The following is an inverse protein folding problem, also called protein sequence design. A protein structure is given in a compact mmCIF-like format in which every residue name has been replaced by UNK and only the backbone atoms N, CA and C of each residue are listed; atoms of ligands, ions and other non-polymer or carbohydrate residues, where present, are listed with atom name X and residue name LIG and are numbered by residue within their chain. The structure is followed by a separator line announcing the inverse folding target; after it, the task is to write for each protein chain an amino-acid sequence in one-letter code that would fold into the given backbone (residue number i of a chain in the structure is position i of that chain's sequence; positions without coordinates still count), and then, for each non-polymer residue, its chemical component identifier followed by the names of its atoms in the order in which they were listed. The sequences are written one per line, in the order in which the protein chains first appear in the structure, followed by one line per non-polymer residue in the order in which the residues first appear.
data_IF_056171920535
#
_entry.id   IF_056171920535
#
_cell.length_a   1.000
_cell.length_b   1.000
_cell.length_c   1.000
_cell.angle_alpha   90.00
_cell.angle_beta   90.00
_cell.angle_gamma   90.00
#
_symmetry.space_group_name_H-M   'P 1'
#
loop_
_entity.id
_entity.type
_entity.pdbx_description
1 polymer ?
#
# COMPACT_ATOMS: atom_id res chain seq x y z
N UNK A 1 53.48 15.21 -16.98
CA UNK A 1 51.99 16.06 -18.39
C UNK A 1 50.63 15.42 -17.46
N UNK A 2 50.65 13.95 -17.36
CA UNK A 2 49.17 13.29 -17.76
C UNK A 2 49.22 13.28 -15.99
N UNK A 3 49.45 13.22 -14.94
CA UNK A 3 48.94 13.79 -13.47
C UNK A 3 48.10 15.03 -13.32
N UNK A 4 48.73 16.25 -14.24
CA UNK A 4 48.28 17.39 -14.44
C UNK A 4 47.10 17.38 -14.99
N UNK A 5 46.72 16.40 -16.20
CA UNK A 5 45.72 16.87 -16.90
C UNK A 5 44.70 15.61 -16.25
N UNK A 6 45.15 14.61 -15.30
CA UNK A 6 44.13 14.01 -14.71
C UNK A 6 43.50 14.89 -13.26
N UNK A 7 43.90 15.36 -12.81
CA UNK A 7 43.77 16.19 -11.73
C UNK A 7 42.92 17.48 -12.25
N UNK A 8 43.20 17.97 -13.67
CA UNK A 8 42.48 19.22 -14.24
C UNK A 8 41.18 18.26 -15.02
N UNK A 9 41.05 16.99 -14.97
CA UNK A 9 39.66 16.68 -15.28
C UNK A 9 39.31 16.37 -14.69
N UNK A 10 39.32 16.10 -13.30
CA UNK A 10 39.12 15.54 -11.76
C UNK A 10 38.03 17.09 -11.50
N UNK A 11 38.94 18.49 -11.39
CA UNK A 11 39.06 19.39 -11.02
C UNK A 11 37.61 19.74 -11.56
N UNK A 12 37.55 19.84 -13.01
CA UNK A 12 36.35 20.59 -13.91
C UNK A 12 35.33 19.45 -13.96
N UNK A 13 35.27 17.96 -13.40
CA UNK A 13 34.24 17.07 -13.71
C UNK A 13 33.69 17.40 -11.86
N UNK A 14 34.17 17.66 -11.12
CA UNK A 14 33.94 18.08 -9.53
C UNK A 14 33.06 19.26 -9.39
N UNK A 15 33.90 20.19 -10.04
CA UNK A 15 33.18 21.83 -10.48
C UNK A 15 31.56 21.55 -11.14
N UNK A 16 31.61 21.29 -12.47
CA UNK A 16 30.11 20.70 -13.27
C UNK A 16 29.38 19.93 -12.19
N UNK A 17 29.65 19.05 -11.13
CA UNK A 17 29.10 18.57 -10.37
C UNK A 17 28.69 19.04 -9.45
N UNK A 18 29.43 19.81 -8.71
CA UNK A 18 29.32 20.96 -7.78
C UNK A 18 27.90 21.71 -8.45
N UNK A 19 28.04 22.78 -9.98
CA UNK A 19 27.63 23.14 -10.23
C UNK A 19 26.09 22.66 -10.24
N UNK A 20 26.00 21.64 -11.38
CA UNK A 20 24.70 20.74 -11.22
C UNK A 20 23.59 20.52 -10.11
N UNK A 21 24.65 20.54 -8.59
CA UNK A 21 24.10 20.51 -7.38
C UNK A 21 23.81 21.81 -6.84
N UNK A 22 24.11 22.89 -7.67
CA UNK A 22 23.94 24.15 -7.28
C UNK A 22 23.11 24.54 -7.75
N UNK A 23 23.02 24.15 -9.25
CA UNK A 23 21.33 24.62 -10.34
C UNK A 23 20.35 24.05 -10.05
N UNK A 24 20.32 22.96 -9.31
CA UNK A 24 18.93 21.95 -8.33
C UNK A 24 17.94 22.74 -7.53
N UNK A 25 17.26 23.72 -8.41
CA UNK A 25 16.37 24.80 -7.70
C UNK A 25 15.53 23.55 -6.62
N UNK A 26 16.28 24.00 -5.37
CA UNK A 26 15.45 23.09 -4.17
C UNK A 26 14.32 23.98 -3.85
N UNK A 27 13.21 22.98 -4.58
CA UNK A 27 11.72 23.27 -4.09
C UNK A 27 11.02 23.30 -2.40
N UNK A 28 11.05 24.51 -2.14
CA UNK A 28 10.39 24.38 -0.98
C UNK A 28 8.93 23.30 -0.81
N UNK A 29 9.18 22.38 -0.30
CA UNK A 29 7.91 22.30 -0.30
C UNK A 29 6.80 23.05 0.71
N UNK A 30 5.56 23.11 0.50
CA UNK A 30 4.80 23.51 1.24
C UNK A 30 3.70 23.08 2.82
N UNK A 31 3.61 23.39 3.58
CA UNK A 31 2.82 22.78 4.80
C UNK A 31 1.45 21.46 4.42
N UNK A 32 1.13 21.73 2.87
CA UNK A 32 0.04 21.20 2.47
C UNK A 32 0.61 19.73 1.68
N UNK A 33 1.49 20.01 1.29
CA UNK A 33 2.33 18.83 1.48
C UNK A 33 2.97 17.87 1.92
N UNK A 34 3.51 18.28 2.97
CA UNK A 34 3.72 17.31 4.21
C UNK A 34 2.94 17.04 5.03
N UNK A 35 1.40 17.74 4.70
CA UNK A 35 0.22 17.41 5.65
C UNK A 35 -0.56 16.04 4.91
N UNK A 36 -0.24 16.25 3.14
CA UNK A 36 -1.02 15.19 2.50
C UNK A 36 -0.20 14.53 2.60
N UNK A 37 1.08 14.20 2.46
CA UNK A 37 2.23 12.98 2.30
C UNK A 37 2.03 12.13 3.74
N UNK A 38 1.99 13.08 5.16
CA UNK A 38 1.70 11.97 6.13
C UNK A 38 0.28 11.60 6.29
N UNK A 39 -0.80 12.53 5.96
CA UNK A 39 -2.41 11.61 5.68
C UNK A 39 -2.57 10.54 4.94
N UNK A 40 -2.42 10.69 3.78
CA UNK A 40 -2.25 9.62 2.79
C UNK A 40 -1.02 8.46 2.82
N UNK A 41 0.01 8.72 3.46
CA UNK A 41 0.96 7.57 3.85
C UNK A 41 0.46 6.85 4.78
N UNK A 42 0.35 7.56 5.94
CA UNK A 42 -0.74 6.63 7.17
C UNK A 42 -1.90 6.09 7.13
N UNK A 43 -2.82 7.09 6.23
CA UNK A 43 -3.88 6.24 6.14
C UNK A 43 -4.09 5.04 5.35
N UNK A 44 -3.00 4.89 4.09
CA UNK A 44 -2.73 3.76 3.12
C UNK A 44 -1.90 2.46 3.71
N UNK A 45 -1.10 2.76 5.11
CA UNK A 45 -1.02 1.56 5.53
C UNK A 45 -1.70 1.14 6.83
N UNK A 46 -2.60 2.12 7.72
CA UNK A 46 -4.02 1.38 8.12
C UNK A 46 -4.50 0.76 7.33
N UNK A 47 -5.24 1.01 6.37
CA UNK A 47 -5.77 0.39 5.39
C UNK A 47 -4.98 -1.12 5.16
N UNK A 48 -3.91 -1.26 4.47
CA UNK A 48 -2.99 -2.33 4.44
C UNK A 48 -3.18 -3.01 5.52
N UNK A 49 -2.32 -3.29 6.90
CA UNK A 49 -2.85 -3.16 8.41
C UNK A 49 -4.00 -4.38 8.56
N UNK A 50 -5.09 -3.68 8.32
CA UNK A 50 -6.74 -3.82 8.09
C UNK A 50 -6.88 -4.85 6.90
N UNK A 51 -6.38 -5.06 6.09
CA UNK A 51 -6.60 -5.95 5.32
C UNK A 51 -5.53 -7.51 5.21
N UNK A 52 -4.13 -6.98 5.98
CA UNK A 52 -3.81 -8.00 5.84
C UNK A 52 -2.92 -8.48 6.97
N UNK A 53 -3.88 -8.13 8.09
CA UNK A 53 -4.19 -8.73 9.23
C UNK A 53 -5.31 -9.27 10.02
N UNK A 54 -6.17 -8.42 10.00
CA UNK A 54 -8.02 -8.68 10.47
C UNK A 54 -8.56 -9.20 9.60
N UNK A 55 -8.34 -8.92 8.28
CA UNK A 55 -9.72 -9.66 6.73
C UNK A 55 -9.29 -10.94 7.20
N UNK A 56 -7.81 -11.42 7.74
CA UNK A 56 -7.60 -12.64 7.77
C UNK A 56 -8.84 -13.37 9.10
N UNK A 57 -8.45 -12.99 9.89
CA UNK A 57 -9.31 -13.33 11.20
C UNK A 57 -10.41 -12.97 10.79
N UNK A 58 -11.19 -12.17 10.02
CA UNK A 58 -12.43 -11.95 9.90
C UNK A 58 -13.27 -13.17 9.17
N UNK A 59 -12.03 -13.60 8.67
CA UNK A 59 -12.84 -14.58 7.06
C UNK A 59 -12.46 -15.97 7.70
N UNK A 60 -11.46 -16.71 9.30
CA UNK A 60 -11.13 -17.05 10.03
C UNK A 60 -12.48 -17.49 10.68
N UNK A 61 -12.62 -16.21 11.62
CA UNK A 61 -14.13 -15.98 12.82
C UNK A 61 -15.21 -16.23 11.98
N UNK A 62 -15.48 -15.47 10.78
CA UNK A 62 -16.82 -15.53 11.07
C UNK A 62 -16.70 -16.98 9.78
N UNK A 63 -16.51 -17.09 8.87
CA UNK A 63 -16.63 -18.17 8.00
C UNK A 63 -16.08 -19.36 8.25
N UNK A 64 -15.31 -19.75 9.13
CA UNK A 64 -14.70 -20.81 9.78
C UNK A 64 -13.48 -21.17 8.64
N UNK A 65 -12.94 -20.16 7.73
CA UNK A 65 -11.84 -20.55 7.10
C UNK A 65 -10.97 -21.29 6.86
N UNK A 66 -10.84 -21.74 6.47
CA UNK A 66 -9.08 -22.88 6.35
C UNK A 66 -7.97 -21.72 6.43
N UNK A 67 -6.61 -22.17 6.51
CA UNK A 67 -5.52 -21.70 5.92
C UNK A 67 -5.46 -21.90 4.32
N UNK A 68 -6.14 -23.01 3.68
CA UNK A 68 -6.01 -22.74 2.04
C UNK A 68 -6.94 -21.51 1.40
N UNK A 69 -7.74 -21.55 2.28
CA UNK A 69 -8.69 -20.29 1.64
C UNK A 69 -8.41 -18.88 2.26
N UNK A 70 -7.40 -18.80 3.69
CA UNK A 70 -6.76 -17.84 3.91
C UNK A 70 -5.48 -17.43 2.65
N UNK A 71 -4.89 -18.21 2.06
CA UNK A 71 -3.44 -18.69 1.62
C UNK A 71 -4.36 -18.30 0.10
N UNK A 72 -5.43 -18.45 -0.75
CA UNK A 72 -5.99 -18.00 -1.67
C UNK A 72 -6.36 -17.09 -1.85
N UNK A 73 -6.73 -16.37 -0.58
CA UNK A 73 -7.30 -14.67 -0.85
C UNK A 73 -6.08 -14.20 -1.14
N UNK A 74 -4.97 -14.44 -0.12
CA UNK A 74 -3.69 -13.50 -0.19
C UNK A 74 -3.01 -13.77 -1.23
N UNK A 75 -2.62 -15.02 -1.84
CA UNK A 75 -2.47 -15.26 -3.23
C UNK A 75 -3.06 -14.40 -4.50
N UNK A 76 -4.54 -14.47 -4.44
CA UNK A 76 -5.22 -13.51 -5.23
C UNK A 76 -4.69 -11.82 -5.18
N UNK A 77 -5.35 -11.76 -4.06
CA UNK A 77 -4.73 -10.34 -3.55
C UNK A 77 -3.14 -9.86 -4.10
N UNK A 78 -2.21 -10.65 -3.88
CA UNK A 78 -0.95 -10.43 -4.46
C UNK A 78 -0.63 -10.01 -5.86
N UNK A 79 -1.56 -10.76 -6.43
CA UNK A 79 -1.60 -10.72 -8.03
C UNK A 79 -2.44 -9.83 -8.42
N UNK A 80 -3.58 -9.25 -7.79
CA UNK A 80 -4.28 -8.04 -8.57
C UNK A 80 -3.31 -6.80 -7.71
N UNK A 81 -3.03 -6.85 -6.62
CA UNK A 81 -2.02 -5.88 -6.58
C UNK A 81 -0.72 -5.25 -7.32
N UNK A 82 0.20 -6.73 -7.72
CA UNK A 82 1.40 -6.54 -8.90
C UNK A 82 0.33 -5.81 -10.08
N UNK A 83 -0.51 -6.65 -10.63
CA UNK A 83 -1.01 -6.64 -12.37
C UNK A 83 -1.55 -4.97 -11.89
N UNK A 84 -2.31 -4.56 -10.89
CA UNK A 84 -2.61 -3.01 -10.87
C UNK A 84 -1.74 -1.99 -10.74
N UNK A 85 -0.61 -2.40 -10.11
CA UNK A 85 0.35 -1.56 -9.66
C UNK A 85 0.90 -1.34 -10.91
N UNK A 86 1.82 -1.90 -12.05
CA UNK A 86 2.22 -1.65 -13.11
C UNK A 86 1.32 -1.32 -13.70
N UNK A 87 -0.35 -1.50 -14.35
CA UNK A 87 -0.77 -1.37 -15.48
C UNK A 87 -1.51 0.08 -14.91
N UNK A 88 -2.30 0.47 -13.58
CA UNK A 88 -2.40 1.83 -13.10
C UNK A 88 -1.67 2.50 -12.94
N UNK A 89 -0.11 2.07 -12.77
CA UNK A 89 1.19 3.53 -12.88
C UNK A 89 1.37 3.58 -13.91
N UNK A 90 1.58 2.82 -15.06
CA UNK A 90 1.64 3.15 -16.59
C UNK A 90 0.30 3.95 -17.12
N UNK A 91 -0.65 3.68 -16.83
CA UNK A 91 -2.13 4.44 -17.14
C UNK A 91 -2.07 6.03 -15.98
N UNK A 92 -1.82 6.34 -15.09
CA UNK A 92 -1.51 7.43 -14.30
C UNK A 92 -0.45 8.23 -15.08
N UNK A 93 0.84 7.63 -15.15
CA UNK A 93 1.82 8.17 -16.21
C UNK A 93 1.47 9.13 -17.42
N UNK A 94 0.42 7.77 -17.97
CA UNK A 94 -0.52 8.65 -19.41
C UNK A 94 -1.26 9.49 -19.52
N UNK A 95 -2.09 9.83 -18.29
CA UNK A 95 -3.18 10.73 -18.19
C UNK A 95 -2.59 12.11 -17.68
N UNK A 96 -1.47 11.81 -16.60
CA UNK A 96 -0.86 12.69 -16.27
C UNK A 96 -1.49 13.78 -15.03
N UNK A 97 -2.37 12.50 -14.37
CA UNK A 97 -3.31 13.42 -13.20
C UNK A 97 -3.38 12.38 -12.11
N UNK A 98 -2.16 12.68 -11.14
CA UNK A 98 -1.72 11.70 -9.55
C UNK A 98 -2.92 12.27 -9.01
N UNK A 99 -3.62 13.58 -8.91
CA UNK A 99 -4.71 13.43 -7.43
C UNK A 99 -5.94 13.33 -8.19
N UNK A 100 -6.53 13.18 -8.97
CA UNK A 100 -7.53 11.72 -9.59
C UNK A 100 -7.48 10.37 -9.08
N UNK A 101 -6.20 9.81 -9.58
CA UNK A 101 -5.98 8.49 -9.28
C UNK A 101 -5.56 8.31 -7.77
N UNK A 102 -5.53 9.23 -7.25
CA UNK A 102 -4.91 8.94 -5.40
C UNK A 102 -6.83 9.35 -5.16
N UNK A 103 -7.07 10.41 -5.16
CA UNK A 103 -8.06 10.66 -4.16
C UNK A 103 -9.52 9.62 -4.69
N UNK A 104 -10.02 9.98 -5.86
CA UNK A 104 -10.61 8.57 -6.68
C UNK A 104 -10.55 7.91 -5.82
N UNK A 105 -9.55 6.70 -6.28
CA UNK A 105 -8.76 5.49 -5.80
C UNK A 105 -8.99 5.39 -4.07
N UNK A 106 -8.95 6.52 -3.65
CA UNK A 106 -9.41 6.42 -1.80
C UNK A 106 -10.43 6.24 -1.68
N UNK A 107 -11.36 6.90 -2.51
CA UNK A 107 -12.95 7.19 -2.36
C UNK A 107 -13.55 5.96 -2.26
N UNK A 108 -13.13 5.49 -3.71
CA UNK A 108 -13.56 3.68 -4.27
C UNK A 108 -13.12 2.69 -3.03
N UNK A 109 -11.90 2.53 -2.77
CA UNK A 109 -11.19 2.07 -2.00
C UNK A 109 -12.06 2.08 -0.52
N UNK A 110 -12.02 3.21 0.29
CA UNK A 110 -12.98 3.35 1.34
C UNK A 110 -14.38 2.34 1.22
N UNK A 111 -15.07 3.03 -0.17
CA UNK A 111 -16.44 2.00 -0.46
C UNK A 111 -16.51 0.91 -0.64
N UNK A 112 -15.54 -0.01 -1.09
CA UNK A 112 -15.13 -1.57 -1.27
C UNK A 112 -14.72 -1.96 0.29
N UNK A 113 -14.19 -1.26 0.97
CA UNK A 113 -13.99 -1.77 2.78
C UNK A 113 -15.57 -1.38 3.42
N UNK A 114 -15.74 -0.65 3.37
CA UNK A 114 -17.48 -0.51 3.58
C UNK A 114 -18.20 -1.62 3.43
N UNK A 115 -17.84 -2.43 1.88
CA UNK A 115 -18.95 -3.47 1.49
C UNK A 115 -18.49 -4.74 2.36
N UNK A 116 -17.32 -4.96 3.02
CA UNK A 116 -17.31 -6.15 3.66
C UNK A 116 -18.11 -5.77 5.49
N UNK A 117 -18.86 -5.00 5.68
CA UNK A 117 -20.23 -4.60 6.79
C UNK A 117 -21.17 -5.72 6.17
N UNK A 118 -21.30 -6.08 4.85
CA UNK A 118 -22.55 -6.58 4.36
C UNK A 118 -22.13 -8.44 4.25
N UNK A 119 -20.75 -8.81 4.82
CA UNK A 119 -20.44 -9.78 5.00
C UNK A 119 -20.57 -10.71 5.86
N UNK A 120 -21.57 -10.80 6.15
CA UNK A 120 -22.62 -11.61 7.63
C UNK A 120 -23.23 -12.74 6.90
N UNK A 121 -23.42 -13.96 7.74
CA UNK A 121 -23.80 -15.51 7.47
C UNK A 121 -25.08 -15.21 7.47
N UNK A 122 -25.89 -14.54 8.87
CA UNK A 122 -27.38 -14.25 8.41
C UNK A 122 -27.71 -12.76 7.45
N UNK A 123 -26.82 -12.38 6.52
CA UNK A 123 -27.02 -11.64 5.21
C UNK A 123 -27.13 -12.54 4.43
N UNK A 124 -26.04 -13.05 4.27
CA UNK A 124 -25.71 -14.40 2.80
C UNK A 124 -27.26 -15.07 2.79
N UNK A 125 -27.60 -15.91 4.53
CA UNK A 125 -28.47 -16.87 4.21
C UNK A 125 -29.14 -16.89 3.22
N UNK A 126 -30.04 -15.44 3.70
CA UNK A 126 -31.26 -14.47 2.69
C UNK A 126 -31.18 -14.35 1.00
N UNK A 127 -29.98 -14.65 1.11
CA UNK A 127 -30.12 -14.70 -0.82
C UNK A 127 -29.11 -15.85 -1.73
N UNK A 128 -29.02 -16.42 -0.85
CA UNK A 128 -28.43 -17.80 -0.94
C UNK A 128 -30.01 -19.26 -0.97
N UNK A 129 -29.63 -20.45 -1.67
CA UNK A 129 -30.51 -20.97 -1.86
C UNK A 129 -30.36 -22.20 -0.46
N UNK A 130 -30.97 -22.52 0.05
CA UNK A 130 -30.66 -23.65 1.42
C UNK A 130 -30.42 -24.80 1.34
N UNK A 131 -29.39 -24.97 -0.12
CA UNK A 131 -28.91 -26.37 -0.86
C UNK A 131 -26.82 -25.79 0.00
N UNK A 132 -26.74 -24.39 -0.21
CA UNK A 132 -25.62 -23.67 -0.11
C UNK A 132 -24.99 -23.17 0.89
N UNK A 133 -24.24 -23.54 1.39
CA UNK A 133 -23.50 -23.16 2.69
C UNK A 133 -22.73 -21.40 2.68
N UNK A 134 -23.56 -21.27 3.66
CA UNK A 134 -23.13 -19.57 3.74
C UNK A 134 -21.82 -19.35 3.71
N UNK A 135 -21.30 -19.99 4.88
CA UNK A 135 -19.59 -20.06 5.20
C UNK A 135 -18.87 -19.90 3.60
N UNK A 136 -18.88 -21.22 3.08
CA UNK A 136 -18.32 -21.66 1.44
C UNK A 136 -18.80 -20.26 0.83
N UNK A 137 -19.62 -19.51 0.40
CA UNK A 137 -20.24 -18.70 -0.21
C UNK A 137 -19.63 -17.17 0.48
N UNK A 138 -19.30 -17.13 1.61
CA UNK A 138 -18.83 -15.73 2.65
C UNK A 138 -17.51 -15.96 2.11
N UNK A 139 -16.67 -17.11 2.35
CA UNK A 139 -15.24 -17.19 2.24
C UNK A 139 -14.79 -16.84 0.74
N UNK A 140 -15.75 -17.12 -0.40
CA UNK A 140 -15.83 -16.96 -1.80
C UNK A 140 -16.14 -15.07 -2.09
N UNK A 141 -16.95 -14.90 -1.11
CA UNK A 141 -17.26 -13.20 -1.59
C UNK A 141 -16.46 -12.25 -1.12
N UNK A 142 -15.62 -12.77 0.25
CA UNK A 142 -14.53 -12.06 1.33
C UNK A 142 -13.32 -12.48 -0.33
N UNK A 143 -12.98 -12.97 -0.73
CA UNK A 143 -11.55 -13.28 -1.71
C UNK A 143 -11.96 -12.49 -2.98
N UNK A 144 -13.31 -12.22 -3.33
CA UNK A 144 -13.71 -11.20 -4.66
C UNK A 144 -13.92 -9.63 -4.17
N UNK A 145 -14.13 -9.68 -3.16
CA UNK A 145 -13.97 -7.86 -2.21
C UNK A 145 -12.89 -7.91 -2.04
N UNK A 146 -11.97 -8.54 -1.43
CA UNK A 146 -10.40 -8.33 -1.51
C UNK A 146 -9.64 -7.53 -2.27
N UNK A 147 -10.32 -8.69 -3.75
CA UNK A 147 -9.53 -8.47 -4.83
C UNK A 147 -9.80 -6.78 -5.29
N UNK A 148 -11.08 -6.68 -5.26
CA UNK A 148 -12.02 -4.59 -5.81
C UNK A 148 -11.33 -4.21 -4.28
N UNK A 149 -11.05 -4.52 -3.33
CA UNK A 149 -10.03 -3.58 -2.52
C UNK A 149 -8.79 -3.37 -2.61
N UNK A 150 -8.03 -4.73 -2.89
CA UNK A 150 -6.37 -4.07 -3.49
C UNK A 150 -6.82 -3.74 -4.68
N UNK A 151 -7.37 -3.54 -5.69
CA UNK A 151 -7.51 -2.77 -7.32
C UNK A 151 -7.75 -1.47 -6.97
N UNK A 152 -8.14 -0.85 -5.91
CA UNK A 152 -8.67 0.25 -5.39
C UNK A 152 -7.70 0.67 -4.73
N UNK A 153 -6.58 0.51 -3.93
CA UNK A 153 -5.98 0.85 -3.08
C UNK A 153 -4.22 0.70 -3.48
N UNK A 154 -4.03 -0.13 -4.31
CA UNK A 154 -3.10 -0.21 -4.95
C UNK A 154 -3.03 0.88 -6.23
N UNK A 155 -3.85 1.04 -6.62
CA UNK A 155 -4.35 2.15 -7.76
C UNK A 155 -3.62 3.60 -7.06
N UNK A 156 -4.41 3.57 -6.01
CA UNK A 156 -4.65 4.87 -5.37
C UNK A 156 -3.12 4.53 -4.53
N UNK A 157 -2.93 4.25 -3.41
CA UNK A 157 -1.62 4.25 -2.75
C UNK A 157 0.05 3.58 -3.14
N UNK A 158 -0.03 2.47 -4.02
CA UNK A 158 1.15 1.89 -4.47
C UNK A 158 1.58 2.37 -5.99
N UNK A 159 0.54 2.79 -6.57
CA UNK A 159 0.82 3.30 -8.10
C UNK A 159 0.95 4.94 -8.17
N UNK A 160 0.07 4.95 -7.61
CA UNK A 160 0.04 6.85 -7.55
C UNK A 160 0.00 7.72 -7.19
N UNK A 161 0.40 7.30 -5.32
CA UNK A 161 0.44 7.83 -4.49
C UNK A 161 1.67 8.30 -4.28
N UNK A 162 3.03 7.37 -4.32
CA UNK A 162 4.35 6.81 -4.75
C UNK A 162 4.87 7.17 -5.94
N UNK A 163 4.61 7.74 -7.01
CA UNK A 163 4.39 8.20 -8.31
C UNK A 163 4.70 9.94 -8.00
N UNK A 164 3.46 10.14 -7.00
CA UNK A 164 3.00 11.55 -6.59
C UNK A 164 4.04 12.14 -5.96
N UNK A 165 4.62 11.34 -5.18
CA UNK A 165 5.77 11.41 -4.08
C UNK A 165 6.90 11.62 -4.55
N UNK A 166 7.61 10.82 -5.58
CA UNK A 166 8.61 11.02 -6.52
C UNK A 166 8.49 12.17 -7.43
N UNK A 167 7.19 12.46 -8.30
CA UNK A 167 6.75 13.62 -9.13
C UNK A 167 6.94 14.74 -8.13
N UNK A 168 7.01 14.81 -6.98
CA UNK A 168 7.21 16.19 -5.66
C UNK A 168 8.30 16.28 -5.37
N UNK A 169 9.19 15.90 -5.52
CA UNK A 169 10.37 15.85 -4.50
C UNK A 169 11.53 15.89 -5.41
N UNK A 170 12.30 16.34 -4.93
CA UNK A 170 14.25 16.79 -5.28
C UNK A 170 14.96 16.24 -4.74
N UNK A 171 16.30 15.70 -5.23
CA UNK A 171 17.09 15.10 -4.50
C UNK A 171 17.60 15.98 -3.29
N UNK A 172 16.98 17.11 -2.57
CA UNK A 172 16.96 17.85 -1.45
C UNK A 172 16.48 17.55 -0.62
N UNK A 173 15.18 17.55 -0.84
CA UNK A 173 13.78 16.98 0.00
C UNK A 173 13.66 15.67 -0.14
N UNK A 174 13.79 14.86 -0.95
CA UNK A 174 12.97 13.56 -1.36
C UNK A 174 13.81 12.64 -0.15
N UNK A 175 14.65 12.62 0.54
CA UNK A 175 15.36 11.55 1.57
C UNK A 175 14.27 11.76 3.06
N UNK A 176 13.94 13.11 3.21
CA UNK A 176 13.26 13.48 4.56
C UNK A 176 11.46 13.04 4.05
N UNK A 177 11.26 13.29 2.80
CA UNK A 177 9.69 13.02 2.71
C UNK A 177 9.36 11.14 2.48
N UNK A 178 10.62 10.55 1.70
CA UNK A 178 10.54 8.79 1.90
C UNK A 178 10.45 8.37 3.31
N UNK A 179 11.54 9.24 4.24
CA UNK A 179 11.48 8.94 5.61
C UNK A 179 10.54 8.60 6.70
N UNK A 180 9.87 9.79 6.67
CA UNK A 180 8.75 9.87 6.51
C UNK A 180 7.21 9.08 6.57
N UNK A 181 7.26 8.30 5.41
CA UNK A 181 6.98 7.42 4.50
C UNK A 181 7.00 5.78 5.25
N UNK A 182 8.64 6.30 4.97
CA UNK A 182 9.11 4.93 5.44
C UNK A 182 8.55 4.20 7.06
N UNK A 183 8.31 5.48 8.17
CA UNK A 183 7.82 5.21 9.08
C UNK A 183 6.69 4.86 9.37
N UNK A 184 5.64 5.61 8.78
CA UNK A 184 4.22 5.16 8.43
C UNK A 184 3.60 3.59 8.58
N UNK A 185 4.32 2.98 8.18
CA UNK A 185 3.86 1.32 8.32
C UNK A 185 3.67 0.90 9.65
N UNK A 186 4.83 1.27 10.33
CA UNK A 186 5.04 1.23 11.84
C UNK A 186 3.56 1.79 12.99
N UNK A 187 3.52 2.86 12.46
CA UNK A 187 2.74 4.07 13.00
C UNK A 187 1.61 3.78 12.53
N UNK A 188 0.89 2.95 11.73
CA UNK A 188 -0.30 2.24 11.44
C UNK A 188 -0.71 0.82 11.85
N UNK A 189 0.28 0.56 12.40
CA UNK A 189 0.14 -0.99 13.14
C UNK A 189 0.13 -0.65 13.90
N UNK A 190 0.63 0.01 15.45
CA UNK A 190 0.46 0.57 16.44
C UNK A 190 -0.52 1.19 16.56
N UNK A 191 -1.64 2.33 15.39
CA UNK A 191 -2.76 3.33 15.84
C UNK A 191 -3.98 2.15 15.42
N UNK A 192 -4.01 1.06 14.39
CA UNK A 192 -4.79 -0.13 14.45
C UNK A 192 -4.68 -1.16 15.83
N UNK A 193 -3.84 -1.33 16.11
CA UNK A 193 -3.61 -2.68 17.49
C UNK A 193 -4.35 -1.45 18.95
N UNK A 194 -3.52 -0.46 19.06
CA UNK A 194 -4.50 0.51 19.92
C UNK A 194 -5.28 0.59 20.13
N UNK A 195 -6.33 1.34 18.46
CA UNK A 195 -7.16 1.42 18.56
C UNK A 195 -8.40 0.75 18.80
N UNK A 196 -7.87 -0.71 18.31
CA UNK A 196 -9.01 -2.00 18.12
C UNK A 196 -8.96 -2.51 19.61
N UNK A 197 -7.92 -2.58 20.60
CA UNK A 197 -8.06 -2.90 21.45
C UNK A 197 -9.16 -2.44 22.63
N UNK A 198 -9.78 -1.45 22.02
CA UNK A 198 -10.77 -0.76 23.21
C UNK A 198 -12.35 -1.74 22.87
N UNK A 199 -11.94 -2.26 21.49
CA UNK A 199 -13.28 -2.82 20.69
C UNK A 199 -13.17 -4.41 21.47
N UNK A 200 -14.89 -4.58 21.84
CA UNK A 200 -15.26 -5.62 22.26
C UNK A 200 -15.01 -6.88 21.07
N UNK A 201 -14.29 -7.72 21.31
CA UNK A 201 -13.97 -8.58 20.04
C UNK A 201 -15.03 -10.14 20.34
N UNK A 202 -15.83 -9.97 21.49
CA UNK A 202 -16.74 -10.68 21.16
C UNK A 202 -18.24 -9.93 21.02
N UNK A 203 -18.05 -8.96 20.60
CA UNK A 203 -19.76 -8.45 20.56
C UNK A 203 -19.72 -8.87 18.80
N UNK A 204 -21.36 -8.63 18.45
CA UNK A 204 -21.68 -9.40 17.02
C UNK A 204 -21.15 -8.17 16.06
N UNK A 205 -20.99 -7.18 16.84
CA UNK A 205 -20.80 -5.95 15.51
C UNK A 205 -19.55 -5.39 15.50
N UNK A 206 -18.39 -6.22 16.17
CA UNK A 206 -16.74 -5.71 15.95
C UNK A 206 -16.64 -5.60 14.39
N UNK A 207 -16.68 -6.68 13.36
CA UNK A 207 -16.22 -6.44 12.55
C UNK A 207 -16.87 -5.18 11.09
N UNK A 208 -18.02 -5.07 11.54
CA UNK A 208 -18.79 -4.11 11.26
C UNK A 208 -18.69 -2.34 11.49
N UNK A 209 -18.19 -2.73 12.99
CA UNK A 209 -17.30 -1.40 13.85
C UNK A 209 -16.05 -1.08 13.14
N UNK A 210 -15.22 -1.78 12.91
CA UNK A 210 -14.03 -2.20 12.16
C UNK A 210 -14.02 -1.48 11.00
N UNK A 211 -15.06 -2.28 10.08
CA UNK A 211 -15.18 -2.25 8.59
C UNK A 211 -15.53 -0.32 8.17
N UNK A 212 -16.44 -0.63 9.41
CA UNK A 212 -17.00 1.19 9.12
C UNK A 212 -16.06 1.95 9.09
N UNK A 213 -15.34 2.08 10.30
CA UNK A 213 -14.47 3.17 10.97
C UNK A 213 -13.16 3.38 9.50
N UNK A 214 -12.51 2.32 9.51
CA UNK A 214 -11.59 2.53 8.30
C UNK A 214 -12.39 2.69 6.82
N UNK A 215 -13.40 2.45 6.47
CA UNK A 215 -14.12 2.13 5.33
C UNK A 215 -14.59 3.96 5.44
N UNK A 216 -14.82 4.69 6.09
CA UNK A 216 -15.29 5.97 6.41
C UNK A 216 -13.71 7.34 6.56
N UNK A 217 -12.63 6.51 7.31
CA UNK A 217 -11.52 6.98 7.36
C UNK A 217 -10.96 7.41 5.73
N UNK A 218 -11.19 6.08 5.04
CA UNK A 218 -10.13 5.77 4.13
C UNK A 218 -11.35 6.71 2.91
N UNK A 219 -12.54 6.93 2.56
CA UNK A 219 -13.08 7.68 2.12
C UNK A 219 -13.10 9.06 2.59
N UNK A 220 -13.42 9.69 3.49
CA UNK A 220 -12.68 11.20 3.88
C UNK A 220 -11.80 11.86 3.44
N UNK A 221 -10.70 10.65 3.91
CA UNK A 221 -8.94 11.19 2.97
C UNK A 221 -9.18 11.46 1.40
N UNK A 222 -10.14 10.17 0.89
CA UNK A 222 -10.11 10.39 -0.52
C UNK A 222 -10.40 12.03 -0.73
N UNK A 223 -11.78 12.46 -0.29
CA UNK A 223 -12.73 13.41 -0.45
C UNK A 223 -11.64 14.74 -0.01
N UNK A 224 -10.82 14.36 0.85
CA UNK A 224 -9.88 15.71 1.67
C UNK A 224 -8.80 15.67 0.69
N UNK A 225 -8.72 14.77 -0.24
CA UNK A 225 -7.41 14.87 -0.57
C UNK A 225 -7.25 15.82 -1.85
N UNK A 226 -8.59 15.97 -2.32
CA UNK A 226 -8.68 17.22 -3.62
C UNK A 226 -8.48 18.40 -3.10
N UNK A 227 -8.66 18.49 -1.69
CA UNK A 227 -8.15 20.07 -1.35
C UNK A 227 -6.75 20.15 -1.07
N UNK A 228 -5.91 18.85 -0.17
CA UNK A 228 -4.66 18.58 0.25
C UNK A 228 -3.46 18.39 -1.29
N UNK A 229 -4.05 17.42 -2.12
CA UNK A 229 -3.00 16.92 -2.95
C UNK A 229 -3.07 18.14 -4.39
N UNK A 230 -1.76 18.67 -4.55
CA UNK A 230 -1.54 19.62 -5.51
C UNK A 230 -0.72 18.69 -6.51
N UNK A 231 -1.59 18.90 -7.91
CA UNK A 231 -0.56 18.37 -9.22
C UNK A 231 0.48 18.62 -9.47
N UNK A 232 1.40 17.63 -9.64
CA UNK A 232 2.68 18.03 -9.72
C UNK A 232 2.74 18.69 -11.58
N UNK A 233 3.80 19.29 -11.91
CA UNK A 233 4.11 19.41 -13.03
C UNK A 233 4.43 18.41 -14.06
N UNK A 234 3.55 17.49 -14.71
CA UNK A 234 4.25 16.29 -15.15
C UNK A 234 4.47 16.37 -16.61
N UNK A 235 5.96 15.96 -17.32
CA UNK A 235 5.54 15.73 -18.62
C UNK A 235 5.20 14.73 -18.95
N UNK A 236 4.23 14.21 -19.63
CA UNK A 236 3.17 13.22 -20.13
C UNK A 236 4.47 12.40 -21.06
N UNK A 237 4.38 11.11 -20.55
CA UNK A 237 5.29 9.92 -20.87
C UNK A 237 5.08 9.79 -22.47
N UNK A 238 5.66 10.24 -23.44
CA UNK A 238 6.09 10.30 -24.98
C UNK A 238 5.81 8.66 -25.33
N UNK A 239 6.21 7.40 -24.60
CA UNK A 239 6.34 6.06 -24.94
C UNK A 239 5.07 5.88 -24.65
N UNK A 240 4.99 5.00 -25.82
CA UNK A 240 3.25 4.10 -25.56
C UNK A 240 3.29 3.12 -24.65
N UNK A 241 1.87 3.05 -24.39
CA UNK A 241 1.30 2.34 -22.94
C UNK A 241 1.98 1.15 -22.99
N UNK A 242 2.47 0.25 -23.60
CA UNK A 242 2.65 -1.30 -23.29
C UNK A 242 4.53 -1.16 -23.68
N UNK A 243 4.60 -0.64 -24.30
CA UNK A 243 6.38 0.03 -23.96
C UNK A 243 6.38 0.37 -22.75
N UNK A 244 6.27 1.26 -22.04
CA UNK A 244 6.15 1.96 -20.54
C UNK A 244 6.00 0.60 -20.02
N UNK A 245 4.73 -0.43 -19.81
CA UNK A 245 4.88 -1.21 -18.91
C UNK A 245 6.16 -2.11 -19.32
N UNK A 246 6.81 -2.80 -20.12
CA UNK A 246 7.62 -3.58 -20.59
C UNK A 246 8.85 -2.98 -20.28
N UNK A 247 8.93 -1.79 -19.95
CA UNK A 247 10.59 -1.05 -20.39
C UNK A 247 11.17 -1.93 -19.30
N UNK A 248 11.03 -1.96 -18.00
CA UNK A 248 11.82 -2.50 -16.65
C UNK A 248 11.99 -3.60 -16.91
N UNK A 249 11.42 -4.67 -17.91
CA UNK A 249 11.35 -6.28 -18.46
C UNK A 249 12.23 -6.36 -19.10
N UNK A 250 12.86 -5.29 -19.85
CA UNK A 250 13.62 -5.37 -21.31
C UNK A 250 15.32 -6.09 -20.98
N UNK A 251 15.98 -6.57 -21.41
CA UNK A 251 17.23 -7.56 -21.20
C UNK A 251 17.95 -6.15 -21.22
N UNK A 252 18.33 -5.06 -21.63
CA UNK A 252 19.04 -3.91 -21.65
C UNK A 252 18.77 -3.22 -20.72
N UNK A 253 17.46 -3.09 -20.24
CA UNK A 253 17.33 -1.85 -19.14
C UNK A 253 18.02 -2.85 -18.17
N UNK A 254 18.07 -4.46 -17.88
CA UNK A 254 18.53 -4.96 -16.62
C UNK A 254 19.99 -4.93 -16.95
N UNK A 255 20.69 -4.79 -18.16
CA UNK A 255 21.66 -4.96 -17.96
C UNK A 255 22.67 -3.39 -17.72
N UNK A 256 21.93 -2.28 -18.13
CA UNK A 256 21.97 -0.99 -17.40
C UNK A 256 22.52 -0.60 -16.31
N UNK A 257 21.31 -1.00 -15.37
CA UNK A 257 21.27 -1.15 -14.10
C UNK A 257 21.21 -2.19 -13.17
N UNK A 258 22.34 -3.35 -13.04
CA UNK A 258 22.27 -4.49 -12.78
C UNK A 258 22.09 -4.52 -11.18
N UNK A 259 22.71 -3.52 -10.25
CA UNK A 259 22.68 -3.26 -9.09
C UNK A 259 20.98 -3.45 -8.29
N UNK A 260 20.75 -2.26 -9.20
CA UNK A 260 19.11 -2.33 -8.91
C UNK A 260 18.81 -3.67 -9.06
N UNK A 261 18.48 -4.23 -9.52
CA UNK A 261 17.82 -5.69 -10.00
C UNK A 261 18.46 -6.74 -9.25
N UNK A 262 19.61 -6.53 -8.54
CA UNK A 262 19.79 -7.55 -7.35
C UNK A 262 19.84 -6.85 -6.45
N UNK A 263 19.22 -6.02 -5.82
CA UNK A 263 18.55 -5.66 -4.94
C UNK A 263 17.13 -5.82 -4.74
N UNK A 264 16.45 -5.66 -5.62
CA UNK A 264 14.88 -6.22 -5.62
C UNK A 264 14.56 -7.38 -5.61
N UNK A 265 15.88 -8.06 -6.18
CA UNK A 265 15.59 -9.39 -6.26
C UNK A 265 16.57 -9.61 -4.34
N UNK A 266 17.00 -9.30 -3.70
CA UNK A 266 17.16 -9.06 -2.19
C UNK A 266 16.16 -8.80 -1.64
N UNK A 267 15.06 -7.84 -1.92
CA UNK A 267 13.89 -7.20 -1.23
C UNK A 267 13.23 -8.38 -1.42
N UNK A 268 12.83 -9.46 -3.19
CA UNK A 268 11.85 -10.18 -3.28
C UNK A 268 11.84 -11.40 -2.60
N UNK A 269 12.73 -11.60 -1.65
CA UNK A 269 13.62 -12.96 -1.25
C UNK A 269 13.03 -12.15 0.57
N UNK A 270 13.28 -11.03 0.91
CA UNK A 270 12.79 -10.74 2.26
C UNK A 270 11.51 -10.21 2.20
N UNK A 271 10.62 -9.84 1.68
CA UNK A 271 9.09 -10.08 1.75
C UNK A 271 8.48 -11.32 1.25
N UNK A 272 8.94 -12.11 1.00
CA UNK A 272 8.96 -13.36 0.65
C UNK A 272 8.53 -14.05 2.12
N UNK A 273 9.56 -14.07 2.67
CA UNK A 273 9.74 -14.45 4.44
C UNK A 273 8.72 -13.62 4.70
N UNK A 274 8.48 -12.40 5.11
CA UNK A 274 7.28 -12.00 5.87
C UNK A 274 6.25 -12.67 5.21
N UNK A 275 5.56 -12.53 3.87
CA UNK A 275 4.39 -12.64 3.64
C UNK A 275 4.06 -14.08 4.06
N UNK A 276 4.83 -15.03 4.28
CA UNK A 276 4.29 -16.73 4.78
C UNK A 276 4.17 -16.55 6.01
N UNK A 277 3.85 -15.95 7.08
CA UNK A 277 3.84 -16.12 8.40
C UNK A 277 2.65 -14.52 9.06
N UNK A 278 2.89 -13.80 8.14
CA UNK A 278 2.04 -12.45 8.92
C UNK A 278 0.08 -13.01 8.21
N UNK A 279 0.04 -13.33 7.06
CA UNK A 279 -1.27 -13.49 7.79
C UNK A 279 -1.79 -14.55 8.47
N UNK A 280 -1.12 -14.82 9.34
CA UNK A 280 -1.55 -16.00 9.91
C UNK A 280 -1.17 -15.50 11.92
N UNK A 281 -0.61 -14.51 11.54
CA UNK A 281 0.10 -13.78 12.91
C UNK A 281 -0.90 -13.98 14.33
N UNK A 282 -1.82 -13.05 13.84
CA UNK A 282 -3.26 -12.87 14.89
C UNK A 282 -3.52 -14.24 15.12
N UNK A 283 -3.98 -15.13 14.01
CA UNK A 283 -4.50 -15.76 14.67
C UNK A 283 -3.52 -17.64 15.36
N UNK A 284 -2.48 -16.99 14.77
CA UNK A 284 -1.19 -17.97 15.99
C UNK A 284 -1.30 -17.52 17.47
N UNK A 285 -1.22 -16.20 17.74
CA UNK A 285 -1.51 -16.01 19.11
C UNK A 285 -2.75 -16.24 19.81
N UNK A 286 -3.89 -15.86 18.76
CA UNK A 286 -4.80 -16.29 19.47
C UNK A 286 -4.92 -17.60 19.59
N UNK A 287 -5.16 -18.53 18.62
CA UNK A 287 -5.77 -20.15 18.84
C UNK A 287 -4.85 -21.04 19.10
N UNK A 288 -3.27 -20.81 18.57
CA UNK A 288 -2.68 -21.45 19.13
C UNK A 288 -1.73 -20.96 20.46
N UNK A 289 -1.39 -20.00 20.84
CA UNK A 289 -0.86 -19.57 21.96
C UNK A 289 -1.76 -19.24 23.09
N UNK A 290 -3.02 -19.40 22.92
CA UNK A 290 -4.45 -18.83 23.70
C UNK A 290 -4.53 -17.38 24.72
N UNK A 291 -3.66 -16.74 23.84
CA UNK A 291 -3.24 -14.85 24.16
C UNK A 291 -4.07 -14.49 23.85
N UNK A 292 -5.19 -14.26 25.20
CA UNK A 292 -6.30 -13.07 24.93
C UNK A 292 -5.80 -11.52 25.03
N UNK A 293 -4.92 -11.23 25.15
CA UNK A 293 -3.74 -10.06 25.86
C UNK A 293 -2.24 -9.72 24.83
N UNK A 294 -2.36 -10.25 23.39
CA UNK A 294 -1.49 -10.35 22.25
C UNK A 294 -1.14 -9.06 21.85
N UNK A 295 -2.28 -7.87 21.77
CA UNK A 295 -1.85 -6.53 21.43
C UNK A 295 -0.94 -5.62 22.54
N UNK A 296 -1.15 -6.21 23.58
CA UNK A 296 0.09 -5.49 24.17
C UNK A 296 0.94 -6.29 24.44
N UNK A 297 1.08 -7.41 24.06
CA UNK A 297 2.91 -7.67 23.36
C UNK A 297 3.08 -7.62 22.31
N UNK A 298 2.52 -7.32 21.52
CA UNK A 298 2.72 -7.01 19.79
C UNK A 298 3.71 -5.34 19.80
N UNK A 299 2.51 -4.71 20.89
CA UNK A 299 3.20 -3.12 20.38
C UNK A 299 4.36 -2.48 21.22
N UNK A 300 4.75 -3.80 22.18
CA UNK A 300 6.23 -3.41 22.64
C UNK A 300 7.03 -3.92 21.75
N UNK A 301 6.89 -5.63 20.89
CA UNK A 301 7.89 -5.56 20.33
C UNK A 301 8.18 -5.26 18.91
N UNK A 302 7.05 -3.99 18.53
CA UNK A 302 7.22 -3.32 17.25
C UNK A 302 7.85 -2.25 17.64
N UNK A 303 7.97 -1.52 18.43
CA UNK A 303 8.84 -0.47 19.29
C UNK A 303 10.70 -0.63 19.29
#
# INVERSE_FOLDING_TARGET
MLLRMIFKFISLKTEMLSERIFMEKTTKLGGKFWLALTIFSLMGQVAWVVENMYLNVFMYKTFNASASNISAMVAASAITATLTTVFMGALSDRIGKRRLFICGGYILWGISIFSFVLLRTDIIEKFIPATMAAASVGVTLTILLDCVMTFFGSTANDAAFNAWLTDSTDSSNRGKAEGINAMMPLVAVLAVFGGFMFLDDESEFYWTIIFSIIGALTLVIGVVGFFLIKEPELKKSEMGYLNSILYGFKPSTVKQTPTLYIALAAFIVFNISIQIFMPYLIIYYEVSLEMSNYVLIMAPAII
#
